data_IF_475081130129
#
_entry.id   IF_475081130129
#
_cell.length_a   1.000
_cell.length_b   1.000
_cell.length_c   1.000
_cell.angle_alpha   90.00
_cell.angle_beta   90.00
_cell.angle_gamma   90.00
#
_symmetry.space_group_name_H-M   'P 1'
#
loop_
_entity.id
_entity.type
_entity.pdbx_description
1 polymer ?
#
# COMPACT_ATOMS: atom_id res chain seq x y z
N UNK A 1 11.06 -9.78 5.06
CA UNK A 1 9.78 -10.35 6.36
C UNK A 1 9.61 -9.77 7.95
N UNK A 2 11.08 -9.55 9.03
CA UNK A 2 10.57 -8.87 9.70
C UNK A 2 9.74 -7.53 9.81
N UNK A 3 10.33 -6.32 8.81
CA UNK A 3 9.73 -4.96 8.34
C UNK A 3 8.18 -5.36 7.75
N UNK A 4 7.91 -6.13 6.75
CA UNK A 4 6.35 -6.63 6.49
C UNK A 4 5.57 -7.24 7.88
N UNK A 5 6.33 -7.96 8.45
CA UNK A 5 5.21 -8.27 9.49
C UNK A 5 5.10 -7.65 10.93
N UNK A 6 5.89 -6.21 10.99
CA UNK A 6 6.18 -5.54 11.41
C UNK A 6 4.55 -4.63 11.21
N UNK A 7 4.86 -3.75 9.86
CA UNK A 7 3.88 -2.98 9.23
C UNK A 7 2.86 -3.76 9.63
N UNK A 8 2.41 -5.12 8.88
CA UNK A 8 1.30 -6.17 8.95
C UNK A 8 0.42 -5.79 10.50
N UNK A 9 1.32 -5.27 11.49
CA UNK A 9 0.24 -5.27 12.44
C UNK A 9 0.07 -4.02 13.32
N UNK A 10 1.09 -2.83 12.54
CA UNK A 10 1.13 -1.46 12.84
C UNK A 10 0.47 -0.96 12.07
N UNK A 11 0.82 -0.96 11.07
CA UNK A 11 0.22 0.18 9.95
C UNK A 11 -0.07 -0.54 8.50
N UNK A 12 -1.53 -0.53 8.46
CA UNK A 12 -1.63 -1.52 7.30
C UNK A 12 -1.45 -0.34 5.94
N UNK A 13 -1.40 0.70 5.88
CA UNK A 13 -1.12 1.41 4.61
C UNK A 13 0.31 1.71 4.58
N UNK A 14 1.34 1.62 5.35
CA UNK A 14 2.78 1.33 5.05
C UNK A 14 3.09 -0.02 4.66
N UNK A 15 2.07 -0.94 5.17
CA UNK A 15 2.54 -2.15 4.91
C UNK A 15 2.43 -2.59 3.71
N UNK A 16 1.18 -2.11 2.97
CA UNK A 16 0.81 -2.02 1.44
C UNK A 16 1.67 -1.49 0.25
N UNK A 17 2.20 -0.17 0.77
CA UNK A 17 3.43 0.39 0.02
C UNK A 17 4.68 -0.43 -0.17
N UNK A 18 4.88 -0.93 0.80
CA UNK A 18 6.07 -1.35 1.45
C UNK A 18 5.92 -2.87 0.73
N UNK A 19 4.74 -3.99 0.63
CA UNK A 19 4.41 -4.64 -0.38
C UNK A 19 4.37 -4.50 -2.42
N UNK A 20 3.97 -3.73 -2.17
CA UNK A 20 4.10 -2.95 -3.65
C UNK A 20 6.06 -2.54 -4.22
N UNK A 21 6.75 -2.26 -3.53
CA UNK A 21 7.93 -2.03 -3.35
C UNK A 21 8.45 -3.34 -3.68
N UNK A 22 8.40 -4.23 -3.03
CA UNK A 22 8.51 -5.82 -2.90
C UNK A 22 8.11 -5.99 -4.09
N UNK A 23 7.04 -6.20 -4.15
CA UNK A 23 6.78 -6.77 -6.28
C UNK A 23 7.22 -6.06 -6.78
N UNK A 24 7.93 -5.07 -7.13
CA UNK A 24 8.56 -4.37 -8.01
C UNK A 24 9.71 -4.66 -8.36
N UNK A 25 10.73 -5.11 -6.75
CA UNK A 25 11.73 -5.48 -6.82
C UNK A 25 11.98 -6.98 -6.98
N UNK A 26 10.76 -7.80 -7.30
CA UNK A 26 10.86 -9.08 -7.98
C UNK A 26 10.85 -8.79 -9.20
N UNK A 27 9.52 -8.21 -9.52
CA UNK A 27 9.80 -8.19 -10.97
C UNK A 27 11.03 -7.68 -11.77
N UNK A 28 11.42 -6.69 -11.07
CA UNK A 28 13.02 -6.20 -11.78
C UNK A 28 14.32 -7.15 -11.91
N UNK A 29 13.75 -8.22 -11.05
CA UNK A 29 14.81 -9.60 -11.11
C UNK A 29 13.85 -11.09 -11.72
N UNK A 30 12.89 -10.53 -12.24
CA UNK A 30 12.07 -11.64 -13.49
C UNK A 30 11.48 -12.54 -12.55
N UNK A 31 11.15 -12.11 -10.94
CA UNK A 31 10.72 -13.30 -10.24
C UNK A 31 11.98 -14.71 -9.98
N UNK A 32 12.68 -14.36 -10.51
CA UNK A 32 13.66 -15.50 -9.95
C UNK A 32 14.65 -14.85 -8.77
N UNK A 33 14.80 -15.90 -7.50
CA UNK A 33 15.78 -15.91 -6.62
C UNK A 33 17.15 -15.79 -6.77
N UNK A 34 17.47 -16.48 -7.49
CA UNK A 34 18.89 -16.42 -7.64
C UNK A 34 19.60 -15.10 -8.09
N UNK A 35 18.63 -14.06 -8.63
CA UNK A 35 18.75 -12.80 -8.86
C UNK A 35 18.56 -12.08 -8.28
N UNK A 36 17.31 -12.61 -7.40
CA UNK A 36 17.21 -11.80 -6.16
C UNK A 36 18.58 -11.99 -4.99
N UNK A 37 18.90 -13.19 -5.06
CA UNK A 37 20.27 -13.00 -4.36
C UNK A 37 21.16 -12.37 -4.30
N UNK A 38 21.97 -12.94 -6.08
CA UNK A 38 22.86 -11.40 -6.43
C UNK A 38 22.96 -9.96 -6.62
N UNK A 39 21.16 -9.41 -6.60
CA UNK A 39 20.97 -8.71 -6.67
C UNK A 39 20.40 -7.61 -5.79
N UNK A 40 19.97 -8.11 -4.60
CA UNK A 40 19.32 -7.47 -3.77
C UNK A 40 19.40 -8.21 -2.36
N UNK A 41 19.35 -9.60 -2.25
CA UNK A 41 19.24 -9.56 -0.41
C UNK A 41 20.90 -9.96 -0.07
N UNK A 42 21.89 -9.83 -1.18
CA UNK A 42 22.99 -9.72 -0.61
C UNK A 42 23.56 -8.47 0.17
N UNK A 43 22.88 -7.35 0.00
CA UNK A 43 23.13 -5.98 0.94
C UNK A 43 22.79 -6.36 2.25
N UNK A 44 21.66 -7.30 2.71
CA UNK A 44 21.25 -7.48 4.13
C UNK A 44 22.24 -7.75 5.19
N UNK A 45 23.31 -8.20 4.44
CA UNK A 45 24.35 -8.96 5.24
C UNK A 45 24.24 -9.94 5.97
N UNK A 46 22.65 -11.30 5.79
CA UNK A 46 22.42 -11.80 6.72
C UNK A 46 23.34 -13.08 6.76
N UNK A 47 22.79 -13.32 7.86
CA UNK A 47 23.41 -15.38 7.77
C UNK A 47 22.65 -16.26 8.53
N UNK A 48 23.01 -17.40 8.07
CA UNK A 48 22.44 -18.81 9.09
C UNK A 48 21.48 -18.83 8.71
N UNK A 49 20.37 -18.77 10.03
CA UNK A 49 18.87 -18.82 10.04
C UNK A 49 18.18 -17.61 9.07
N UNK A 50 18.38 -16.58 9.62
CA UNK A 50 17.90 -14.95 8.96
C UNK A 50 18.29 -14.70 7.77
N UNK A 51 18.88 -15.23 6.71
CA UNK A 51 19.21 -15.68 5.65
C UNK A 51 18.15 -16.46 5.31
N UNK A 52 18.24 -17.45 5.35
CA UNK A 52 17.52 -19.02 4.83
C UNK A 52 16.23 -18.57 5.12
N UNK A 53 15.02 -17.57 6.18
CA UNK A 53 14.11 -17.39 6.28
C UNK A 53 13.34 -15.87 5.16
N UNK A 54 14.64 -14.96 5.10
CA UNK A 54 14.66 -14.02 4.06
C UNK A 54 14.33 -14.45 2.89
N UNK A 55 15.06 -15.60 2.26
CA UNK A 55 14.87 -16.42 1.26
C UNK A 55 14.00 -16.64 0.61
N UNK A 56 13.70 -17.51 1.68
CA UNK A 56 12.53 -18.49 0.96
C UNK A 56 11.33 -17.48 1.52
N UNK A 57 11.04 -16.59 1.85
CA UNK A 57 9.94 -15.45 2.30
C UNK A 57 9.77 -14.94 0.45
N UNK A 58 11.05 -14.23 -0.03
CA UNK A 58 11.20 -13.99 -1.25
C UNK A 58 10.58 -15.19 -2.59
N UNK A 59 11.51 -16.45 -2.00
CA UNK A 59 10.64 -16.83 -2.84
C UNK A 59 9.37 -17.25 -3.18
N UNK A 60 8.71 -17.78 -2.14
CA UNK A 60 7.46 -17.70 -1.56
C UNK A 60 6.86 -16.80 -2.61
N UNK A 61 7.09 -15.30 -2.22
CA UNK A 61 6.47 -14.39 -3.33
C UNK A 61 6.60 -14.39 -4.84
N UNK A 62 7.70 -15.04 -5.03
CA UNK A 62 8.01 -15.30 -6.59
C UNK A 62 7.05 -16.18 -6.73
N UNK A 63 6.79 -17.19 -6.34
CA UNK A 63 5.94 -18.52 -6.58
C UNK A 63 4.77 -17.92 -7.11
N UNK A 64 4.05 -17.33 -6.11
CA UNK A 64 2.75 -16.37 -5.75
C UNK A 64 2.54 -15.86 -7.12
N UNK A 65 3.67 -14.72 -7.27
CA UNK A 65 3.74 -14.18 -8.38
C UNK A 65 3.72 -14.22 -9.74
N UNK A 66 4.27 -15.87 -10.22
CA UNK A 66 4.05 -16.47 -11.01
C UNK A 66 2.90 -16.93 -11.64
N UNK A 67 2.00 -17.79 -10.49
CA UNK A 67 1.20 -18.11 -10.45
C UNK A 67 0.06 -17.53 -10.22
N UNK A 68 -0.28 -16.16 -9.65
CA UNK A 68 -1.50 -15.01 -9.99
C UNK A 68 -1.22 -14.51 -11.32
N UNK A 69 0.15 -14.60 -11.89
CA UNK A 69 0.31 -14.26 -13.20
C UNK A 69 0.92 -12.75 -13.14
N UNK A 70 1.16 -12.12 -12.10
CA UNK A 70 1.52 -10.90 -11.65
C UNK A 70 3.10 -10.20 -11.90
N UNK A 71 4.03 -11.19 -12.84
CA UNK A 71 5.07 -11.09 -13.09
C UNK A 71 5.35 -10.01 -14.09
N UNK A 72 5.06 -9.47 -14.61
CA UNK A 72 4.60 -8.20 -15.66
C UNK A 72 3.90 -6.58 -14.74
N UNK A 73 3.11 -6.56 -14.57
CA UNK A 73 2.11 -5.77 -13.60
C UNK A 73 1.25 -6.67 -12.79
N UNK A 74 0.02 -5.46 -12.25
CA UNK A 74 -0.86 -5.79 -10.68
C UNK A 74 -0.08 -5.99 -9.65
N UNK A 75 -1.01 -6.33 -8.73
CA UNK A 75 -0.59 -6.35 -7.39
C UNK A 75 -1.16 -8.11 -6.66
N UNK A 76 -0.36 -8.74 -6.31
CA UNK A 76 -0.78 -10.33 -5.27
C UNK A 76 -2.22 -9.52 -4.82
N UNK A 77 -2.51 -10.98 -4.96
CA UNK A 77 -4.18 -10.99 -3.81
C UNK A 77 -4.24 -10.65 -2.70
N UNK A 78 -2.88 -11.09 -1.69
CA UNK A 78 -3.03 -11.26 -0.86
C UNK A 78 -2.80 -9.52 -0.04
N UNK A 79 -2.32 -8.90 -1.27
CA UNK A 79 -1.84 -7.28 -0.84
C UNK A 79 -3.54 -6.73 -1.65
N UNK A 80 -4.35 -7.07 -2.36
CA UNK A 80 -5.77 -6.70 -2.95
C UNK A 80 -6.64 -6.80 -1.79
N UNK A 81 -6.66 -7.72 -1.23
CA UNK A 81 -7.24 -8.21 0.13
C UNK A 81 -7.02 -7.26 1.42
N UNK A 82 -5.67 -6.77 1.64
CA UNK A 82 -5.70 -5.95 2.27
C UNK A 82 -6.58 -4.31 1.56
N UNK A 83 -6.67 -3.69 0.85
CA UNK A 83 -7.12 -2.69 0.11
C UNK A 83 -9.04 -3.15 0.64
N UNK A 84 -9.30 -3.99 0.03
CA UNK A 84 -10.49 -4.53 0.23
C UNK A 84 -10.99 -4.61 2.04
N UNK A 85 -10.31 -5.23 2.53
CA UNK A 85 -10.56 -4.88 4.50
C UNK A 85 -10.36 -3.20 4.70
N UNK A 86 -9.42 -2.60 4.04
CA UNK A 86 -9.68 -1.41 4.61
C UNK A 86 -10.78 -0.14 3.72
N UNK A 87 -11.05 -0.78 2.70
CA UNK A 87 -12.23 -0.18 2.21
C UNK A 87 -13.95 -0.62 3.01
N UNK A 88 -13.83 -1.56 2.82
CA UNK A 88 -14.72 -1.99 4.16
C UNK A 88 -14.83 -0.54 5.40
N UNK A 89 -13.84 -0.77 6.21
CA UNK A 89 -13.74 -0.16 7.47
C UNK A 89 -13.87 1.34 7.24
N UNK A 90 -13.18 1.96 6.20
CA UNK A 90 -13.52 3.24 5.15
C UNK A 90 -15.17 2.96 5.37
N UNK A 91 -16.08 2.73 4.92
CA UNK A 91 -17.29 3.04 4.17
C UNK A 91 -17.95 2.63 5.79
N UNK A 92 -17.56 1.72 6.72
CA UNK A 92 -18.21 1.95 8.12
C UNK A 92 -18.27 3.14 8.99
N UNK A 93 -16.66 3.72 9.14
CA UNK A 93 -16.57 4.79 9.45
C UNK A 93 -17.15 6.19 8.99
N UNK A 94 -17.45 5.69 7.35
CA UNK A 94 -18.24 7.24 7.19
C UNK A 94 -19.73 6.76 7.33
N UNK A 95 -20.07 6.07 7.39
CA UNK A 95 -21.36 5.97 7.97
C UNK A 95 -22.07 6.23 8.79
N UNK A 96 -20.78 5.98 10.25
CA UNK A 96 -20.71 6.11 11.91
C UNK A 96 -20.98 7.83 11.97
N UNK A 97 -21.82 8.11 12.86
CA UNK A 97 -21.75 9.85 13.44
C UNK A 97 -20.42 9.81 14.42
N UNK A 98 -19.91 8.67 15.02
CA UNK A 98 -19.13 8.86 15.78
C UNK A 98 -17.27 9.38 15.16
N UNK A 99 -17.39 9.38 14.07
CA UNK A 99 -16.18 9.80 13.12
C UNK A 99 -15.78 10.99 12.67
N UNK A 100 -16.07 12.06 13.34
CA UNK A 100 -16.23 13.34 12.52
C UNK A 100 -15.18 14.19 11.89
N UNK A 101 -13.93 13.90 12.48
CA UNK A 101 -12.43 14.39 12.18
C UNK A 101 -12.42 13.00 10.94
N UNK A 102 -12.40 11.52 11.30
CA UNK A 102 -12.45 11.25 9.84
C UNK A 102 -12.93 11.68 8.73
N UNK A 103 -13.87 11.94 8.77
CA UNK A 103 -14.66 12.40 7.47
C UNK A 103 -14.14 13.69 7.00
N UNK A 104 -13.75 14.58 7.90
CA UNK A 104 -12.99 15.78 7.47
C UNK A 104 -11.75 15.72 6.86
N UNK A 105 -11.10 14.50 6.98
CA UNK A 105 -10.30 13.87 6.43
C UNK A 105 -10.34 13.59 4.80
N UNK A 106 -11.11 12.76 4.69
CA UNK A 106 -11.41 12.36 3.53
C UNK A 106 -12.30 13.58 2.70
N UNK A 107 -12.82 14.50 3.35
CA UNK A 107 -13.50 15.12 2.64
C UNK A 107 -12.18 16.05 2.09
N UNK A 108 -10.99 16.55 2.46
CA UNK A 108 -9.83 16.81 1.90
C UNK A 108 -9.37 16.31 0.77
N UNK A 109 -9.12 14.99 1.06
CA UNK A 109 -8.75 14.38 -0.29
C UNK A 109 -9.54 13.89 -0.95
N UNK A 110 -11.11 14.01 -1.14
CA UNK A 110 -11.51 14.41 -2.46
C UNK A 110 -11.38 14.83 -3.54
N UNK A 111 -10.92 16.36 -3.32
CA UNK A 111 -10.97 17.12 -4.77
C UNK A 111 -9.32 16.58 -5.27
N UNK A 112 -8.89 16.23 -5.03
CA UNK A 112 -7.21 15.42 -5.09
C UNK A 112 -8.04 14.08 -6.43
N UNK A 113 -8.58 13.14 -5.15
CA UNK A 113 -9.41 12.15 -6.32
C UNK A 113 -9.75 12.09 -7.56
N UNK A 114 -10.81 13.45 -7.52
CA UNK A 114 -11.41 13.86 -8.71
C UNK A 114 -10.56 14.60 -10.18
N UNK A 115 -9.43 15.00 -9.45
CA UNK A 115 -8.08 15.29 -10.43
C UNK A 115 -7.39 14.45 -11.01
N UNK A 116 -7.51 13.07 -10.11
CA UNK A 116 -6.26 12.03 -10.52
C UNK A 116 -7.31 11.43 -11.27
N UNK A 117 -8.32 10.93 -10.99
CA UNK A 117 -9.72 10.52 -11.67
C UNK A 117 -9.62 10.90 -13.48
N UNK A 118 -9.75 12.20 -13.42
CA UNK A 118 -9.81 13.35 -14.45
C UNK A 118 -8.38 12.91 -15.22
N UNK A 119 -7.58 12.90 -14.79
CA UNK A 119 -5.85 12.90 -15.77
C UNK A 119 -6.19 11.24 -16.11
N UNK A 120 -6.33 10.31 -15.29
CA UNK A 120 -6.23 8.83 -15.67
C UNK A 120 -7.49 8.46 -16.75
N UNK A 121 -8.28 9.11 -17.05
CA UNK A 121 -9.36 9.22 -18.44
C UNK A 121 -10.36 8.32 -17.88
N UNK A 122 -10.57 8.25 -16.53
CA UNK A 122 -12.01 7.53 -16.00
C UNK A 122 -13.01 8.13 -15.97
N UNK A 123 -14.48 8.11 -16.34
CA UNK A 123 -15.53 9.29 -16.27
C UNK A 123 -16.58 8.92 -15.22
N UNK A 124 -16.88 7.75 -14.79
CA UNK A 124 -17.23 7.43 -14.03
C UNK A 124 -17.46 7.33 -12.41
N UNK A 125 -18.30 7.76 -11.23
CA UNK A 125 -17.78 7.36 -10.46
C UNK A 125 -17.26 6.06 -9.80
N UNK A 126 -16.14 6.38 -9.68
CA UNK A 126 -15.63 4.93 -8.94
C UNK A 126 -16.06 4.63 -7.61
N UNK A 127 -16.11 3.21 -7.23
CA UNK A 127 -16.37 2.68 -5.80
C UNK A 127 -14.97 3.02 -5.00
N UNK A 128 -15.72 2.87 -3.13
CA UNK A 128 -14.34 3.25 -2.18
C UNK A 128 -13.22 2.33 -2.97
N UNK A 129 -13.46 1.26 -3.17
CA UNK A 129 -12.34 0.72 -3.22
C UNK A 129 -11.30 0.92 -4.60
N UNK A 130 -11.87 1.78 -5.44
CA UNK A 130 -11.03 2.34 -6.22
C UNK A 130 -10.60 3.61 -6.09
N UNK A 131 -10.97 4.32 -4.63
CA UNK A 131 -10.55 5.96 -4.57
C UNK A 131 -9.37 5.65 -3.33
N UNK A 132 -9.52 4.37 -3.17
CA UNK A 132 -8.53 3.53 -2.28
C UNK A 132 -7.53 3.34 -2.80
N UNK A 133 -7.74 2.73 -3.90
CA UNK A 133 -6.53 2.34 -5.12
C UNK A 133 -5.40 3.75 -5.78
N UNK A 134 -6.58 4.63 -5.86
CA UNK A 134 -5.94 5.65 -6.62
C UNK A 134 -5.06 6.73 -5.29
N UNK A 135 -5.43 6.88 -3.73
CA UNK A 135 -4.73 7.10 -2.96
C UNK A 135 -3.79 6.33 -2.55
N UNK A 136 -3.31 5.34 -3.00
CA UNK A 136 -2.00 4.28 -2.88
C UNK A 136 -1.09 4.40 -3.75
N UNK A 137 -1.51 4.64 -5.01
CA UNK A 137 -1.16 4.78 -5.96
C UNK A 137 -0.40 5.95 -6.14
N UNK A 138 -0.86 6.83 -5.64
CA UNK A 138 -0.39 8.22 -5.55
C UNK A 138 0.48 8.44 -4.93
N UNK A 139 0.84 7.69 -3.89
CA UNK A 139 1.65 7.64 -2.33
C UNK A 139 2.82 7.06 -2.99
N UNK A 140 2.56 5.77 -3.69
CA UNK A 140 3.55 5.16 -4.60
C UNK A 140 4.40 5.47 -5.54
N UNK A 141 3.81 6.68 -6.12
CA UNK A 141 4.28 7.11 -7.11
C UNK A 141 5.07 8.43 -6.73
N UNK A 142 4.55 9.10 -5.65
CA UNK A 142 5.53 9.61 -4.78
C UNK A 142 6.65 9.30 -4.59
N UNK A 143 6.63 8.36 -3.87
CA UNK A 143 8.04 7.65 -3.01
C UNK A 143 8.97 7.13 -3.97
N UNK A 144 8.47 6.53 -5.32
CA UNK A 144 9.15 6.14 -6.59
C UNK A 144 10.07 7.48 -6.80
N UNK A 145 9.64 8.75 -6.93
CA UNK A 145 10.03 10.02 -7.42
C UNK A 145 11.19 10.38 -6.61
N UNK A 146 10.86 10.05 -4.96
CA UNK A 146 11.39 10.50 -3.97
C UNK A 146 13.11 9.69 -4.06
N UNK A 147 12.62 7.90 -4.49
CA UNK A 147 13.88 7.56 -4.60
C UNK A 147 14.70 8.05 -5.61
N UNK A 148 14.13 8.05 -6.55
CA UNK A 148 14.91 9.11 -8.53
C UNK A 148 15.53 10.40 -8.11
N UNK A 149 15.59 10.93 -6.89
CA UNK A 149 15.64 12.09 -6.45
C UNK A 149 15.02 13.28 -7.35
N UNK A 150 13.68 12.72 -7.78
CA UNK A 150 12.69 14.10 -9.18
C UNK A 150 12.53 14.99 -8.18
N UNK A 151 12.38 16.15 -8.98
CA UNK A 151 11.10 17.24 -8.17
C UNK A 151 10.00 16.88 -8.19
N UNK A 152 9.05 17.16 -7.36
CA UNK A 152 7.59 16.88 -7.14
C UNK A 152 7.25 17.68 -7.00
N UNK A 153 5.95 18.53 -7.84
CA UNK A 153 5.39 19.67 -7.54
C UNK A 153 4.98 19.93 -6.90
N UNK A 154 4.94 21.52 -6.06
CA UNK A 154 3.99 21.37 -4.60
C UNK A 154 2.50 20.92 -4.34
N UNK A 155 1.72 21.02 -5.77
CA UNK A 155 0.06 20.11 -5.73
C UNK A 155 0.21 18.94 -5.07
N UNK A 156 1.45 18.38 -6.35
CA UNK A 156 1.58 17.12 -5.89
C UNK A 156 1.91 16.58 -4.93
N UNK A 157 3.07 17.67 -4.02
CA UNK A 157 3.25 17.02 -2.68
C UNK A 157 2.17 17.34 -1.44
N UNK A 158 0.99 18.74 -1.90
CA UNK A 158 -0.04 18.65 -1.14
C UNK A 158 -1.17 17.90 -0.94
N UNK A 159 -1.31 17.20 -1.91
CA UNK A 159 -2.32 16.06 -2.51
C UNK A 159 -1.13 14.82 -1.72
N UNK A 160 -0.28 14.26 -1.71
CA UNK A 160 0.79 13.23 -1.14
C UNK A 160 0.14 13.82 0.57
N UNK A 161 0.35 14.69 1.22
CA UNK A 161 0.52 14.91 2.50
C UNK A 161 -0.96 14.73 2.99
N UNK A 162 -1.87 15.19 2.26
CA UNK A 162 -3.53 15.04 2.62
C UNK A 162 -3.92 13.61 2.73
N UNK A 163 -3.56 12.72 1.93
CA UNK A 163 -3.56 11.35 1.34
C UNK A 163 -2.88 10.70 2.50
N UNK A 164 -1.76 10.87 2.55
CA UNK A 164 -1.18 10.21 3.83
C UNK A 164 -1.66 10.61 5.05
N UNK A 165 -1.81 11.46 5.93
CA UNK A 165 -2.72 11.62 6.55
C UNK A 165 -3.97 11.05 6.96
N UNK A 166 -4.93 10.98 5.59
CA UNK A 166 -6.23 10.32 5.96
C UNK A 166 -5.91 8.64 5.66
N UNK A 167 -5.01 7.77 5.08
CA UNK A 167 -4.58 6.47 4.87
C UNK A 167 -3.67 6.29 6.53
N UNK A 168 -3.07 6.89 7.46
CA UNK A 168 -2.64 6.93 8.48
C UNK A 168 -3.47 6.65 9.27
N UNK A 169 -4.91 7.28 9.18
CA UNK A 169 -6.13 8.01 10.33
C UNK A 169 -6.83 6.26 10.15
N UNK A 170 -6.55 6.13 8.29
CA UNK A 170 -7.27 4.69 8.44
C UNK A 170 -6.69 3.60 8.95
N UNK A 171 -5.48 3.67 9.31
CA UNK A 171 -4.91 2.52 9.55
C UNK A 171 -4.70 1.96 10.98
N UNK A 172 -4.65 3.74 11.55
CA UNK A 172 -4.90 3.57 13.45
C UNK A 172 -6.16 2.85 13.43
N UNK A 173 -7.53 3.67 12.66
CA UNK A 173 -9.06 2.61 12.90
C UNK A 173 -8.98 1.43 12.83
N UNK A 174 -8.02 0.72 11.95
CA UNK A 174 -8.12 -0.36 11.21
C UNK A 174 -7.02 -1.56 12.79
N UNK A 175 -6.35 -0.94 13.36
CA UNK A 175 -5.38 -1.60 14.35
C UNK A 175 -6.55 -1.52 15.37
N UNK A 176 -7.27 -0.30 15.99
CA UNK A 176 -8.04 -0.28 16.95
C UNK A 176 -9.38 -1.40 16.80
N UNK A 177 -9.59 -1.26 15.80
CA UNK A 177 -10.78 -2.40 15.41
C UNK A 177 -10.07 -3.85 15.54
N UNK A 178 -9.26 -3.86 15.10
CA UNK A 178 -8.32 -5.81 15.16
C UNK A 178 -8.63 -5.69 16.66
N UNK A 179 -8.21 -4.61 17.36
CA UNK A 179 -8.16 -5.14 19.21
C UNK A 179 -9.52 -4.92 19.62
N UNK A 180 -10.73 -4.96 19.28
CA UNK A 180 -11.86 -4.89 19.35
C UNK A 180 -12.07 -3.28 20.27
N UNK A 181 -11.48 -2.31 20.58
CA UNK A 181 -11.54 -1.14 20.58
C UNK A 181 -11.86 0.02 19.94
N UNK A 182 -12.89 -0.68 18.42
CA UNK A 182 -13.81 0.61 17.67
C UNK A 182 -15.56 -0.30 17.75
N UNK A 183 -16.02 1.00 18.25
CA UNK A 183 -17.15 1.06 18.67
C UNK A 183 -17.88 1.74 17.44
N UNK A 184 -17.83 0.77 16.10
CA UNK A 184 -18.94 1.33 15.14
C UNK A 184 -20.28 1.12 15.64
N UNK A 185 -21.16 2.16 14.67
CA UNK A 185 -22.52 2.13 15.23
C UNK A 185 -23.56 0.67 14.58
#
# INVERSE_FOLDING_TARGET
>A
MLIANRLRENNRAEYLLYMWQVEDIIRANGCDLDRLRENYLSQFQLTGEAQQQLEQWYADLCEMMRSEGKTQSGHLQINLNVVETLAELHESLLRSEKFPYYRQLYYKVLPYLVELRAKNGAKDSAGIREELNLCFELLYGVMLLRLQKKEISAPTQQAAEAISKFLGQLSDYWKANKAGQLELD
#
